data_IF_243393217750
#
_entry.id   IF_243393217750
#
_cell.length_a   1.000
_cell.length_b   1.000
_cell.length_c   1.000
_cell.angle_alpha   90.00
_cell.angle_beta   90.00
_cell.angle_gamma   90.00
#
_symmetry.space_group_name_H-M   'P 1'
#
loop_
_entity.id
_entity.type
_entity.pdbx_description
1 polymer ?
#
# COMPACT_ATOMS: atom_id res chain seq x y z
N UNK A 1 9.04 9.64 4.66
CA UNK A 1 8.22 9.41 3.98
C UNK A 1 8.10 9.43 2.38
N UNK A 2 8.37 10.87 1.75
CA UNK A 2 8.70 10.94 0.23
C UNK A 2 9.27 9.69 -0.60
N UNK A 3 10.27 9.53 0.15
CA UNK A 3 11.55 8.49 -0.82
C UNK A 3 10.90 6.93 -1.12
N UNK A 4 10.15 6.57 0.05
CA UNK A 4 9.48 5.49 0.15
C UNK A 4 8.33 5.51 -1.03
N UNK A 5 7.40 6.54 -0.97
CA UNK A 5 6.48 6.84 -1.59
C UNK A 5 7.02 7.07 -3.17
N UNK A 6 7.94 7.61 -3.40
CA UNK A 6 8.72 7.66 -4.99
C UNK A 6 8.46 6.30 -5.08
N UNK A 7 9.66 5.64 -4.85
CA UNK A 7 10.15 4.33 -4.55
C UNK A 7 8.49 3.10 -4.73
N UNK A 8 7.71 3.24 -3.83
CA UNK A 8 6.22 2.70 -4.73
C UNK A 8 5.88 3.05 -5.93
N UNK A 9 5.83 4.59 -6.28
CA UNK A 9 5.70 5.14 -7.90
C UNK A 9 6.31 4.37 -8.84
N UNK A 10 7.94 4.10 -8.49
CA UNK A 10 8.72 3.58 -9.63
C UNK A 10 8.70 2.55 -9.59
N UNK A 11 8.23 1.60 -8.57
CA UNK A 11 7.93 0.51 -8.91
C UNK A 11 6.41 -0.17 -9.46
N UNK A 12 5.95 -0.20 -7.92
CA UNK A 12 4.15 -0.60 -8.02
C UNK A 12 3.32 0.05 -9.19
N UNK A 13 3.62 1.36 -9.00
CA UNK A 13 3.00 2.62 -9.54
C UNK A 13 2.93 1.96 -11.42
N UNK A 14 4.80 1.95 -11.34
CA UNK A 14 5.22 1.83 -12.81
C UNK A 14 4.27 0.53 -13.80
N UNK A 15 4.69 -0.41 -12.73
CA UNK A 15 3.97 -1.93 -13.39
C UNK A 15 2.25 -1.75 -13.92
N UNK A 16 1.56 -1.23 -12.43
CA UNK A 16 0.17 -0.73 -12.69
C UNK A 16 -0.28 0.18 -14.16
N UNK A 17 0.74 0.88 -14.24
CA UNK A 17 0.95 2.15 -15.72
C UNK A 17 0.83 1.05 -16.86
N UNK A 18 1.77 -0.01 -16.33
CA UNK A 18 2.32 -0.78 -18.02
C UNK A 18 0.88 -1.33 -17.84
N UNK A 19 0.84 -2.48 -17.16
CA UNK A 19 -0.94 -3.39 -17.07
C UNK A 19 -2.32 -2.01 -17.72
N UNK A 20 -2.33 -0.57 -16.91
CA UNK A 20 -2.96 -0.03 -18.08
C UNK A 20 -3.01 -0.27 -19.19
N UNK A 21 -1.62 -0.05 -19.69
CA UNK A 21 -1.46 0.51 -21.07
C UNK A 21 -1.88 -0.78 -22.03
N UNK A 22 -1.31 -2.04 -21.18
CA UNK A 22 -1.84 -2.99 -22.33
C UNK A 22 -3.86 -3.72 -22.25
N UNK A 23 -4.01 -2.79 -21.32
CA UNK A 23 -5.43 -2.98 -21.20
C UNK A 23 -6.15 -1.90 -21.87
N UNK A 24 -6.04 -0.56 -22.28
CA UNK A 24 -5.91 0.26 -22.87
C UNK A 24 -5.83 -0.16 -24.35
N UNK A 25 -4.90 -0.36 -24.92
CA UNK A 25 -4.84 -0.79 -26.67
C UNK A 25 -5.06 -1.92 -26.96
N UNK A 26 -5.38 -3.05 -26.06
CA UNK A 26 -6.61 -3.67 -26.17
C UNK A 26 -8.10 -3.30 -26.68
N UNK A 27 -8.55 -2.77 -25.89
CA UNK A 27 -10.08 -2.00 -25.85
C UNK A 27 -10.22 -1.14 -26.74
N UNK A 28 -8.97 -0.36 -27.67
CA UNK A 28 -8.80 0.75 -28.20
C UNK A 28 -8.90 2.29 -27.83
N UNK A 29 -8.48 1.96 -26.53
CA UNK A 29 -8.24 3.39 -25.77
C UNK A 29 -7.07 3.87 -25.48
N UNK A 30 -6.93 4.66 -24.82
CA UNK A 30 -5.70 5.16 -24.45
C UNK A 30 -5.38 5.66 -23.02
N UNK A 31 -4.32 5.50 -21.91
CA UNK A 31 -4.07 5.96 -21.09
C UNK A 31 -3.68 7.38 -20.95
N UNK A 32 -5.17 7.75 -20.39
CA UNK A 32 -5.30 9.29 -19.87
C UNK A 32 -4.15 9.75 -18.58
N UNK A 33 -4.23 11.39 -18.14
CA UNK A 33 -3.76 11.62 -17.01
C UNK A 33 -4.05 11.13 -15.74
N UNK A 34 -5.43 10.68 -15.68
CA UNK A 34 -6.44 10.30 -14.66
C UNK A 34 -5.68 8.85 -14.02
N UNK A 35 -5.53 8.19 -15.20
CA UNK A 35 -5.04 6.96 -15.12
C UNK A 35 -3.61 6.60 -14.56
N UNK A 36 -2.80 7.82 -14.64
CA UNK A 36 -1.20 7.75 -14.56
C UNK A 36 -1.07 8.19 -13.05
N UNK A 37 -1.83 9.60 -12.61
CA UNK A 37 -2.02 10.00 -11.10
C UNK A 37 -2.30 8.94 -10.19
N UNK A 38 -4.33 8.07 -10.70
CA UNK A 38 -4.20 7.05 -10.07
C UNK A 38 -3.17 5.74 -9.74
N UNK A 39 -2.36 5.51 -10.48
CA UNK A 39 -1.39 4.79 -10.22
C UNK A 39 -0.03 4.98 -9.61
N UNK A 40 0.20 6.56 -9.72
CA UNK A 40 0.92 6.49 -8.86
C UNK A 40 0.37 7.08 -7.34
N UNK A 41 -0.58 7.23 -7.19
CA UNK A 41 -1.64 7.24 -5.99
C UNK A 41 -1.59 5.86 -5.12
N UNK A 42 -1.97 4.66 -5.77
CA UNK A 42 -2.44 3.50 -5.56
C UNK A 42 -0.36 2.63 -5.79
N UNK A 43 0.26 2.90 -6.17
CA UNK A 43 1.64 2.61 -6.03
C UNK A 43 2.57 3.37 -4.85
N UNK A 44 2.24 4.71 -4.29
CA UNK A 44 2.95 4.96 -2.72
C UNK A 44 1.66 4.45 -1.99
N UNK A 45 0.61 4.22 -2.43
CA UNK A 45 0.11 3.81 -0.88
C UNK A 45 0.71 2.23 -1.11
N UNK A 46 0.67 1.31 -1.97
CA UNK A 46 1.80 0.16 -1.85
C UNK A 46 3.57 0.01 -1.13
N UNK A 47 3.61 1.19 -1.44
CA UNK A 47 4.87 1.27 -0.66
C UNK A 47 5.35 1.34 0.20
N UNK A 48 4.26 1.76 1.04
CA UNK A 48 4.14 2.39 2.36
C UNK A 48 3.51 1.00 2.68
N UNK A 49 1.91 0.50 2.50
CA UNK A 49 1.62 -0.82 3.19
C UNK A 49 2.49 -2.23 3.25
N UNK A 50 3.36 -2.12 2.26
CA UNK A 50 4.15 -3.05 2.26
C UNK A 50 5.19 -3.40 2.51
N UNK A 51 5.82 -1.77 3.57
CA UNK A 51 7.29 -1.95 4.31
C UNK A 51 6.29 -2.26 5.20
N UNK A 52 5.13 -2.10 6.17
CA UNK A 52 4.77 -2.35 6.92
C UNK A 52 4.50 -3.74 7.32
N UNK A 53 3.75 -4.09 5.95
CA UNK A 53 4.20 -5.82 5.70
C UNK A 53 5.23 -6.45 5.97
N UNK A 54 6.14 -6.04 5.39
CA UNK A 54 7.73 -6.79 5.31
C UNK A 54 8.52 -6.36 6.64
N UNK A 55 8.09 -5.36 7.37
CA UNK A 55 8.60 -5.16 8.87
C UNK A 55 9.18 -6.19 9.67
N UNK A 56 8.21 -7.56 10.22
CA UNK A 56 8.21 -8.17 10.79
C UNK A 56 9.65 -9.15 10.48
N UNK A 57 9.56 -9.62 9.10
CA UNK A 57 10.61 -10.45 8.21
C UNK A 57 11.78 -9.93 8.18
N UNK A 58 12.00 -8.73 8.42
CA UNK A 58 12.95 -8.06 8.00
C UNK A 58 13.77 -7.60 9.26
N UNK A 59 12.77 -7.27 10.34
CA UNK A 59 13.49 -7.61 11.72
C UNK A 59 14.02 -8.64 12.75
N UNK A 60 13.32 -10.11 11.89
CA UNK A 60 13.85 -11.26 12.29
C UNK A 60 15.02 -11.30 11.60
N UNK A 61 15.44 -10.69 11.04
CA UNK A 61 16.97 -10.65 9.92
C UNK A 61 18.13 -9.60 10.35
N UNK A 62 17.41 -8.69 11.46
CA UNK A 62 18.34 -7.36 12.15
C UNK A 62 18.30 -6.13 11.40
N UNK A 63 17.22 -6.56 10.49
CA UNK A 63 17.21 -5.17 9.14
C UNK A 63 15.75 -4.47 9.84
N UNK A 64 16.15 -2.84 10.16
CA UNK A 64 14.86 -2.13 10.55
C UNK A 64 14.92 -1.23 9.22
N UNK A 65 13.65 -1.42 8.20
CA UNK A 65 13.45 -0.49 7.21
C UNK A 65 12.05 -0.20 7.57
N UNK A 66 12.16 1.43 8.29
CA UNK A 66 11.16 2.13 8.40
C UNK A 66 11.49 3.71 7.86
N UNK A 67 11.02 4.53 7.79
CA UNK A 67 11.16 5.92 8.24
C UNK A 67 12.00 6.76 8.70
N UNK A 68 13.02 6.96 8.82
CA UNK A 68 14.77 7.81 9.94
C UNK A 68 13.71 9.17 10.44
N UNK A 69 13.11 9.66 9.30
CA UNK A 69 12.41 10.97 9.76
C UNK A 69 11.03 10.52 10.69
N UNK A 70 10.16 9.70 10.32
CA UNK A 70 9.27 9.56 10.93
C UNK A 70 9.57 8.41 12.15
N UNK A 71 10.64 7.97 12.12
CA UNK A 71 11.15 7.13 14.26
C UNK A 71 11.67 8.34 14.77
N UNK A 72 12.43 9.46 13.88
CA UNK A 72 12.93 10.76 14.85
C UNK A 72 11.68 11.35 15.44
N UNK A 73 10.28 11.40 14.99
CA UNK A 73 9.69 12.54 15.54
C UNK A 73 9.32 12.20 16.44
N UNK A 74 8.93 10.62 16.37
CA UNK A 74 8.60 9.78 17.83
C UNK A 74 9.08 9.26 18.92
N UNK A 75 10.71 10.13 18.57
CA UNK A 75 11.85 9.66 19.38
C UNK A 75 12.09 8.32 19.53
N UNK A 76 11.98 7.42 18.66
CA UNK A 76 12.28 6.38 18.29
C UNK A 76 13.63 6.15 17.88
N UNK A 77 14.82 5.15 18.18
CA UNK A 77 15.74 5.01 17.70
C UNK A 77 15.46 3.24 16.50
N UNK A 78 15.90 2.99 15.64
CA UNK A 78 16.01 1.77 14.91
C UNK A 78 16.43 0.91 15.94
N UNK A 79 17.39 0.76 16.94
CA UNK A 79 17.82 -0.13 18.13
C UNK A 79 16.56 -0.49 19.08
N UNK A 80 15.79 0.22 19.56
CA UNK A 80 14.76 0.42 20.20
C UNK A 80 13.79 -0.37 19.91
N UNK A 81 13.04 -0.16 18.43
CA UNK A 81 12.44 -1.36 17.40
C UNK A 81 12.86 -2.46 17.71
N UNK A 82 14.20 -2.78 17.01
CA UNK A 82 14.76 -4.65 17.25
C UNK A 82 14.51 -4.47 18.62
N UNK A 83 15.03 -4.17 19.58
CA UNK A 83 14.92 -4.60 20.76
C UNK A 83 13.85 -4.54 21.62
N UNK A 84 12.36 -4.39 20.53
CA UNK A 84 10.79 -4.45 21.03
C UNK A 84 10.68 -3.00 21.93
N UNK A 85 11.65 -2.28 22.22
CA UNK A 85 11.38 -0.86 23.45
C UNK A 85 10.67 -0.21 22.56
N UNK A 86 9.38 0.77 23.46
CA UNK A 86 8.66 1.81 23.18
C UNK A 86 7.50 1.59 22.49
N UNK A 87 6.73 0.46 22.86
CA UNK A 87 5.79 -0.61 21.80
C UNK A 87 4.76 0.78 21.53
N UNK A 88 4.43 1.54 22.23
CA UNK A 88 3.42 2.72 22.43
C UNK A 88 3.81 3.73 20.78
N UNK A 89 5.61 4.24 21.40
CA UNK A 89 6.02 5.15 19.90
C UNK A 89 5.94 3.87 18.28
N UNK A 90 6.56 2.47 18.53
CA UNK A 90 6.00 2.10 17.38
C UNK A 90 4.69 1.98 17.00
N UNK A 91 3.63 1.72 17.70
CA UNK A 91 2.11 1.47 17.00
C UNK A 91 2.01 3.12 16.99
N UNK A 92 2.24 4.22 17.30
CA UNK A 92 2.10 5.25 16.75
C UNK A 92 2.67 5.95 15.14
N UNK A 93 4.18 5.14 14.91
CA UNK A 93 4.88 5.34 13.74
C UNK A 93 4.17 4.84 12.78
N UNK A 94 3.18 3.29 12.66
CA UNK A 94 2.95 2.31 12.17
C UNK A 94 1.56 3.24 11.80
N UNK A 95 0.96 3.91 12.64
CA UNK A 95 -0.76 4.69 12.44
C UNK A 95 -0.21 5.80 11.51
N UNK A 96 1.07 6.08 11.31
CA UNK A 96 1.02 7.45 10.95
C UNK A 96 1.34 7.31 9.23
N UNK A 97 2.10 5.89 9.18
CA UNK A 97 2.04 5.55 7.59
C UNK A 97 0.56 4.97 7.07
N UNK A 98 -0.12 4.26 8.00
CA UNK A 98 -1.18 3.46 7.61
C UNK A 98 -2.32 4.69 6.92
N UNK A 99 -1.83 6.60 8.02
CA UNK A 99 -2.62 7.19 7.69
C UNK A 99 -2.71 7.69 6.20
N UNK A 100 -1.74 8.10 6.20
CA UNK A 100 -0.95 8.60 4.80
C UNK A 100 -1.27 7.89 3.74
N UNK A 101 -1.32 6.38 3.64
CA UNK A 101 -1.39 5.04 2.90
C UNK A 101 -3.05 5.28 2.40
N UNK A 102 -3.22 5.03 3.34
CA UNK A 102 -5.22 5.27 3.27
C UNK A 102 -5.65 6.05 2.55
N UNK A 103 -4.93 7.74 2.92
CA UNK A 103 -5.10 8.57 2.14
C UNK A 103 -4.95 8.39 0.39
N UNK A 104 -3.57 8.35 0.33
CA UNK A 104 -3.09 7.82 -0.90
C UNK A 104 -4.36 7.12 -1.52
N UNK A 105 -4.26 5.97 -1.09
CA UNK A 105 -5.60 4.63 -1.58
C UNK A 105 -7.03 5.84 -2.12
N UNK A 106 -7.42 5.96 -1.28
CA UNK A 106 -8.74 7.14 -0.86
C UNK A 106 -8.43 7.92 -2.20
N UNK A 107 -7.30 9.07 -2.35
CA UNK A 107 -7.17 9.62 -3.68
C UNK A 107 -7.10 9.14 -4.85
N UNK A 108 -6.40 8.15 -5.40
CA UNK A 108 -6.41 7.16 -6.21
C UNK A 108 -7.53 6.64 -6.57
N UNK A 109 -9.12 6.25 -5.34
CA UNK A 109 -9.96 6.06 -5.63
C UNK A 109 -11.13 7.15 -6.36
N UNK A 110 -10.70 8.24 -5.94
CA UNK A 110 -11.87 9.79 -6.42
C UNK A 110 -11.23 9.97 -7.56
N UNK A 111 -10.22 9.00 -8.34
CA UNK A 111 -9.96 9.57 -9.89
C UNK A 111 -10.51 8.25 -10.32
N UNK A 112 -11.37 7.87 -10.06
CA UNK A 112 -12.15 5.85 -10.49
C UNK A 112 -12.84 6.91 -11.60
N UNK A 113 -13.82 7.68 -11.37
CA UNK A 113 -14.36 8.48 -12.50
C UNK A 113 -13.76 8.79 -14.30
N UNK A 114 -12.54 8.98 -13.68
CA UNK A 114 -11.89 9.38 -15.06
C UNK A 114 -11.44 7.80 -15.68
N UNK A 115 -11.58 7.06 -15.17
CA UNK A 115 -10.51 5.72 -15.90
C UNK A 115 -11.57 5.51 -16.35
N UNK A 116 -11.31 4.46 -17.43
CA UNK A 116 -12.56 3.63 -18.47
C UNK A 116 -12.78 2.24 -17.65
N UNK A 117 -13.96 1.65 -17.67
CA UNK A 117 -14.09 0.70 -17.19
C UNK A 117 -12.97 -0.66 -17.53
N UNK A 118 -12.65 -0.53 -18.81
CA UNK A 118 -11.53 -2.09 -19.40
C UNK A 118 -10.14 -1.63 -18.72
N UNK A 119 -10.13 -0.46 -18.47
CA UNK A 119 -8.86 -0.24 -17.83
C UNK A 119 -8.82 -0.86 -16.29
N UNK A 120 -9.48 -0.14 -15.19
CA UNK A 120 -9.74 -0.49 -14.22
C UNK A 120 -9.47 -1.81 -13.68
N UNK A 121 -9.12 -3.08 -13.78
CA UNK A 121 -8.75 -3.99 -13.91
C UNK A 121 -7.61 -4.33 -13.13
N UNK A 122 -6.38 -3.10 -13.99
CA UNK A 122 -5.16 -2.88 -13.89
C UNK A 122 -4.64 -2.69 -12.28
N UNK A 123 -5.55 -2.21 -11.66
CA UNK A 123 -5.27 -1.37 -10.16
C UNK A 123 -6.03 -2.57 -8.97
N UNK A 124 -7.40 -3.13 -9.41
CA UNK A 124 -8.15 -4.32 -8.50
C UNK A 124 -7.21 -5.01 -7.49
N UNK A 125 -5.81 -5.41 -8.16
CA UNK A 125 -5.45 -6.54 -7.21
C UNK A 125 -4.73 -6.01 -6.31
N UNK A 126 -3.94 -5.00 -6.74
CA UNK A 126 -2.87 -4.22 -5.91
C UNK A 126 -4.16 -2.98 -4.69
N UNK A 127 -5.10 -2.41 -5.24
CA UNK A 127 -5.86 -1.85 -4.26
C UNK A 127 -6.50 -2.66 -3.14
N UNK A 128 -6.63 -3.76 -4.11
CA UNK A 128 -7.13 -5.11 -2.89
C UNK A 128 -6.29 -5.57 -1.62
N UNK A 129 -5.29 -5.45 -2.20
CA UNK A 129 -4.16 -6.20 -1.36
C UNK A 129 -3.51 -5.07 -0.12
N UNK A 130 -3.70 -3.99 -0.56
CA UNK A 130 -3.57 -2.93 0.51
C UNK A 130 -4.73 -2.63 1.20
N UNK A 131 -6.21 -2.84 1.09
CA UNK A 131 -7.17 -2.98 2.27
C UNK A 131 -7.05 -3.66 2.46
N UNK A 132 -6.71 -5.34 2.77
CA UNK A 132 -6.29 -6.02 2.88
C UNK A 132 -5.16 -6.11 4.53
N UNK A 133 -4.02 -5.53 3.91
CA UNK A 133 -3.01 -5.29 4.97
C UNK A 133 -3.62 -4.09 5.74
N UNK A 134 -4.08 -3.11 5.71
CA UNK A 134 -5.25 -1.77 6.70
C UNK A 134 -5.84 -2.32 7.37
N UNK A 135 -6.58 -3.16 6.51
CA UNK A 135 -7.22 -3.98 8.01
C UNK A 135 -6.67 -4.96 8.53
N UNK A 136 -5.98 -5.34 7.97
CA UNK A 136 -5.40 -6.14 9.15
C UNK A 136 -4.41 -5.29 10.30
N UNK A 137 -3.34 -4.20 9.94
CA UNK A 137 -2.88 -3.72 10.34
C UNK A 137 -3.64 -3.12 11.81
N UNK A 138 -4.90 -2.42 11.26
CA UNK A 138 -5.79 -1.86 12.37
C UNK A 138 -6.58 -3.01 13.08
N UNK A 139 -7.05 -4.37 12.46
CA UNK A 139 -7.14 -4.92 13.72
C UNK A 139 -5.95 -5.55 14.80
N UNK A 140 -4.75 -5.49 14.64
CA UNK A 140 -3.65 -6.17 15.34
C UNK A 140 -3.50 -4.43 16.30
N UNK A 141 -3.94 -3.68 16.31
CA UNK A 141 -4.12 -2.44 16.77
C UNK A 141 -2.43 -1.29 16.34
N UNK A 142 -2.26 -1.86 15.56
CA UNK A 142 -1.02 -0.81 14.75
C UNK A 142 0.29 -1.89 15.34
N UNK A 143 0.22 -2.94 15.85
CA UNK A 143 1.51 -3.76 16.33
C UNK A 143 2.66 -3.97 15.02
N UNK A 144 3.29 -3.57 14.57
CA UNK A 144 4.48 -4.01 13.79
C UNK A 144 4.97 -5.57 13.88
N UNK A 145 4.88 -6.18 15.25
CA UNK A 145 5.67 -7.42 15.38
C UNK A 145 4.44 -8.45 15.19
N UNK A 146 3.07 -7.81 15.19
CA UNK A 146 2.15 -9.55 15.07
C UNK A 146 2.52 -10.21 14.15
N UNK A 147 2.56 -11.73 13.82
CA UNK A 147 2.79 -12.44 12.94
C UNK A 147 1.48 -12.46 11.93
N UNK A 148 0.54 -11.71 12.81
CA UNK A 148 -0.97 -11.52 11.80
C UNK A 148 -0.69 -10.63 10.41
N UNK A 149 0.19 -9.68 10.16
CA UNK A 149 0.37 -8.60 9.23
C UNK A 149 0.57 -9.79 7.82
N UNK A 150 1.41 -10.91 8.23
CA UNK A 150 2.03 -11.62 7.43
C UNK A 150 0.65 -12.62 6.87
N UNK A 151 -0.26 -12.66 6.93
CA UNK A 151 -1.25 -13.80 6.89
C UNK A 151 -1.54 -13.11 5.76
N UNK A 152 -1.63 -13.87 4.57
CA UNK A 152 -2.40 -13.84 3.10
C UNK A 152 -4.37 -13.96 3.46
N UNK A 153 -4.95 -12.98 2.84
CA UNK A 153 -6.27 -12.52 2.51
C UNK A 153 -6.92 -14.59 1.85
N UNK A 154 -7.33 -15.01 2.98
CA UNK A 154 -8.12 -16.35 2.28
C UNK A 154 -9.51 -16.12 1.23
N UNK A 155 -9.94 -14.99 1.11
CA UNK A 155 -10.36 -14.49 0.60
C UNK A 155 -10.36 -13.41 -0.25
N UNK A 156 -9.15 -13.75 -0.95
CA UNK A 156 -8.58 -12.56 -1.89
C UNK A 156 -9.09 -12.36 -3.45
N UNK A 157 -9.16 -13.60 -4.06
CA UNK A 157 -9.72 -13.81 -5.15
C UNK A 157 -11.42 -12.86 -4.85
N UNK A 158 -12.38 -14.02 -4.21
CA UNK A 158 -13.05 -13.12 -3.86
C UNK A 158 -13.63 -11.76 -3.82
N UNK A 159 -12.36 -10.94 -3.12
CA UNK A 159 -12.68 -9.05 -2.85
C UNK A 159 -12.17 -8.97 -4.30
N UNK A 160 -11.43 -9.58 -4.99
CA UNK A 160 -11.03 -9.18 -6.61
C UNK A 160 -12.32 -9.08 -7.47
N UNK A 161 -12.89 -10.38 -7.42
CA UNK A 161 -14.27 -10.93 -8.30
C UNK A 161 -15.44 -9.47 -7.42
N UNK A 162 -15.16 -9.84 -6.74
CA UNK A 162 -16.39 -8.42 -6.06
C UNK A 162 -16.11 -7.09 -6.45
N UNK A 163 -15.10 -6.70 -6.29
CA UNK A 163 -14.47 -5.35 -6.87
C UNK A 163 -14.46 -5.02 -8.17
N UNK A 164 -14.31 -5.80 -9.08
CA UNK A 164 -14.43 -6.39 -10.54
C UNK A 164 -16.00 -6.43 -11.52
N UNK A 165 -16.78 -6.48 -10.43
CA UNK A 165 -18.35 -7.07 -10.98
C UNK A 165 -19.11 -5.01 -10.23
N UNK A 166 -18.70 -4.35 -9.19
CA UNK A 166 -18.85 -3.16 -8.33
C UNK A 166 -18.00 -2.14 -9.59
N UNK A 167 -17.23 -2.66 -10.65
CA UNK A 167 -16.43 -1.91 -11.21
C UNK A 167 -15.50 -0.71 -10.50
N UNK A 168 -14.93 -0.98 -9.00
CA UNK A 168 -13.99 -0.14 -8.50
C UNK A 168 -13.24 -0.87 -8.11
N UNK A 169 -11.59 -0.24 -7.70
CA UNK A 169 -10.86 -1.07 -6.88
C UNK A 169 -10.28 -0.40 -5.50
#
# INVERSE_FOLDING_TARGET
>A
MDELSSYGISTTGALIRLHADVLARYSGGYCGEGVISAAEKVGSAYGLMNLVRASLPLLSRGIVLLPLDLLSLHGLSPEKIYNKKDHDASKAVIKDIVHVASAHLKSGRDLCYSIPNSIRPAFIASACGIDHIIKITKKVDYDIYSAYLQRRNPLFIWSVLWKRLLRTY
#
